data_IF_926293698393
#
_entry.id   IF_926293698393
#
_cell.length_a   1.000
_cell.length_b   1.000
_cell.length_c   1.000
_cell.angle_alpha   90.00
_cell.angle_beta   90.00
_cell.angle_gamma   90.00
#
_symmetry.space_group_name_H-M   'P 1'
#
loop_
_entity.id
_entity.type
_entity.pdbx_description
1 polymer ?
#
# COMPACT_ATOMS: atom_id res chain seq x y z
N UNK A 1 10.22 3.87 58.11
CA UNK A 1 11.17 3.17 56.97
C UNK A 1 9.96 3.64 55.54
N UNK A 2 8.62 4.53 55.65
CA UNK A 2 7.86 4.48 54.93
C UNK A 2 7.46 5.85 53.86
N UNK A 3 8.27 6.82 54.36
CA UNK A 3 8.17 8.32 53.73
C UNK A 3 9.10 8.78 52.48
N UNK A 4 10.19 8.18 52.29
CA UNK A 4 11.86 7.83 51.43
C UNK A 4 11.46 6.97 50.48
N UNK A 5 10.68 5.78 50.16
CA UNK A 5 10.26 5.40 49.42
C UNK A 5 9.84 5.79 48.24
N UNK A 6 8.67 6.06 48.79
CA UNK A 6 7.58 7.28 47.52
C UNK A 6 7.95 8.41 46.77
N UNK A 7 9.06 9.38 47.53
CA UNK A 7 9.60 9.91 47.12
C UNK A 7 10.64 10.42 45.95
N UNK A 8 11.34 8.73 45.85
CA UNK A 8 12.11 8.19 44.74
C UNK A 8 10.80 7.79 43.71
N UNK A 9 10.36 6.78 43.62
CA UNK A 9 9.42 6.83 42.69
C UNK A 9 8.72 7.58 41.78
N UNK A 10 8.37 8.49 42.61
CA UNK A 10 7.95 9.85 41.77
C UNK A 10 9.01 10.73 40.80
N UNK A 11 9.97 10.60 41.47
CA UNK A 11 11.20 11.12 40.95
C UNK A 11 11.87 10.18 39.34
N UNK A 12 11.67 8.70 39.35
CA UNK A 12 12.46 8.15 38.25
C UNK A 12 11.06 8.12 37.20
N UNK A 13 9.64 8.12 37.53
CA UNK A 13 8.76 8.29 36.89
C UNK A 13 8.71 10.13 35.80
N UNK A 14 9.25 10.99 37.10
CA UNK A 14 9.35 12.12 36.01
C UNK A 14 10.12 11.91 34.75
N UNK A 15 11.33 11.38 35.44
CA UNK A 15 12.82 11.05 34.79
C UNK A 15 12.51 10.24 33.44
N UNK A 16 11.78 9.12 33.53
CA UNK A 16 11.23 8.65 32.66
C UNK A 16 10.65 9.05 31.36
N UNK A 17 9.88 9.97 32.34
CA UNK A 17 8.22 10.86 31.12
C UNK A 17 9.66 12.41 30.50
N UNK A 18 10.84 12.38 31.29
CA UNK A 18 11.51 13.78 30.05
C UNK A 18 12.23 13.12 29.23
N UNK A 19 12.30 11.50 29.22
CA UNK A 19 13.08 10.89 28.17
C UNK A 19 12.41 10.82 26.83
N UNK A 20 11.34 10.69 26.66
CA UNK A 20 10.68 10.29 25.80
C UNK A 20 10.49 11.90 24.84
N UNK A 21 10.41 12.96 25.51
CA UNK A 21 10.39 14.25 25.11
C UNK A 21 11.62 14.93 24.45
N UNK A 22 12.74 14.19 24.74
CA UNK A 22 14.20 14.85 24.23
C UNK A 22 14.34 13.63 23.16
N UNK A 23 13.96 12.80 22.95
CA UNK A 23 14.12 11.81 21.57
C UNK A 23 13.55 12.26 20.32
N UNK A 24 12.33 12.89 20.70
CA UNK A 24 12.08 13.70 19.26
C UNK A 24 13.09 14.79 19.18
N UNK A 25 13.26 15.66 19.74
CA UNK A 25 14.02 16.35 19.20
C UNK A 25 15.17 16.33 18.71
N UNK A 26 15.94 15.50 19.43
CA UNK A 26 17.44 15.14 18.40
C UNK A 26 17.12 14.08 17.41
N UNK A 27 16.31 13.39 17.20
CA UNK A 27 15.41 12.68 15.56
C UNK A 27 15.53 13.98 14.72
N UNK A 28 14.84 15.06 15.21
CA UNK A 28 14.47 16.28 14.47
C UNK A 28 15.82 16.75 13.56
N UNK A 29 17.08 16.86 14.46
CA UNK A 29 17.78 17.22 14.60
C UNK A 29 18.93 16.95 13.25
N UNK A 30 18.94 14.96 13.85
CA UNK A 30 19.45 14.15 13.19
C UNK A 30 19.10 14.46 11.25
N UNK A 31 17.70 14.48 10.97
CA UNK A 31 17.13 14.37 10.36
C UNK A 31 17.12 15.57 9.36
N UNK A 32 17.18 16.70 10.04
CA UNK A 32 17.84 17.52 9.67
C UNK A 32 18.69 17.66 8.96
N UNK A 33 19.95 17.37 9.83
CA UNK A 33 21.50 17.34 9.61
C UNK A 33 21.89 16.30 8.04
N UNK A 34 20.84 15.13 8.09
CA UNK A 34 21.07 14.32 7.37
C UNK A 34 20.69 15.20 5.57
N UNK A 35 19.53 16.07 5.95
CA UNK A 35 19.42 16.59 4.57
C UNK A 35 20.43 17.91 4.20
N UNK A 36 21.24 18.00 5.11
CA UNK A 36 21.88 19.37 4.86
C UNK A 36 23.06 18.84 3.31
N UNK A 37 23.06 19.56 2.36
CA UNK A 37 23.08 19.67 1.34
C UNK A 37 22.83 18.75 0.20
N UNK A 38 21.39 18.30 0.86
CA UNK A 38 20.74 17.73 -0.28
C UNK A 38 19.13 18.21 -1.04
N UNK A 39 19.36 18.37 -2.46
CA UNK A 39 18.29 18.95 -2.69
C UNK A 39 16.98 18.81 -2.43
N UNK A 40 15.83 20.01 -2.33
CA UNK A 40 14.73 19.62 -1.77
C UNK A 40 13.95 19.65 -3.34
N UNK A 41 12.92 18.67 -3.73
CA UNK A 41 12.64 18.38 -4.93
C UNK A 41 11.24 18.63 -4.70
N UNK A 42 10.37 18.23 -5.47
CA UNK A 42 9.01 18.72 -5.67
C UNK A 42 8.47 17.64 -6.97
N UNK A 43 6.92 17.24 -6.26
CA UNK A 43 6.39 16.39 -7.29
C UNK A 43 5.46 17.16 -8.38
N UNK A 44 5.45 16.90 -9.46
CA UNK A 44 4.62 17.70 -10.57
C UNK A 44 2.99 17.48 -9.47
N UNK A 45 2.42 18.59 -9.74
CA UNK A 45 0.82 18.79 -9.05
C UNK A 45 0.06 18.05 -9.99
N UNK A 46 0.55 18.25 -11.48
CA UNK A 46 -0.80 18.16 -12.77
C UNK A 46 -0.34 16.46 -13.18
N UNK A 47 0.86 15.86 -13.06
CA UNK A 47 0.55 14.61 -12.86
C UNK A 47 2.18 13.92 -12.37
N UNK A 48 2.04 13.49 -11.59
CA UNK A 48 2.95 12.80 -9.94
C UNK A 48 3.75 11.61 -10.61
N UNK A 49 3.70 11.31 -12.01
CA UNK A 49 4.88 10.57 -12.34
C UNK A 49 5.97 11.23 -13.10
N UNK A 50 6.12 13.02 -12.87
CA UNK A 50 7.22 13.47 -12.61
C UNK A 50 7.30 14.36 -11.28
N UNK A 51 8.52 15.33 -11.52
CA UNK A 51 8.94 15.76 -10.27
C UNK A 51 10.11 15.85 -10.83
N UNK A 52 10.39 17.84 -10.09
CA UNK A 52 11.31 18.90 -10.02
C UNK A 52 12.21 18.23 -8.87
N UNK A 53 14.03 18.60 -9.63
CA UNK A 53 14.68 18.54 -8.62
C UNK A 53 15.58 19.72 -9.45
N UNK A 54 15.48 20.90 -9.01
CA UNK A 54 15.66 22.38 -9.03
C UNK A 54 14.89 22.71 -10.34
N UNK A 55 15.80 23.10 -11.55
CA UNK A 55 14.86 23.41 -12.83
C UNK A 55 15.10 22.45 -13.94
N UNK A 56 15.14 21.67 -13.05
CA UNK A 56 15.14 19.89 -14.36
C UNK A 56 13.67 19.09 -13.86
N UNK A 57 12.48 18.93 -15.07
CA UNK A 57 12.21 18.37 -14.44
C UNK A 57 12.09 16.30 -14.80
N UNK A 58 12.14 15.69 -14.24
CA UNK A 58 12.10 13.88 -14.46
C UNK A 58 10.99 13.32 -14.63
N UNK A 59 11.05 12.13 -15.44
CA UNK A 59 9.91 11.35 -15.66
C UNK A 59 10.28 10.26 -14.64
N UNK A 60 9.26 9.98 -13.79
CA UNK A 60 9.74 8.16 -13.34
C UNK A 60 9.18 6.97 -14.27
N UNK A 61 9.99 6.23 -14.09
CA UNK A 61 10.27 5.15 -15.05
C UNK A 61 9.30 4.00 -14.20
N UNK A 62 8.51 2.88 -14.66
CA UNK A 62 8.45 1.98 -13.47
C UNK A 62 9.66 1.17 -12.98
N UNK A 63 10.82 1.15 -13.81
CA UNK A 63 11.90 0.23 -13.93
C UNK A 63 12.72 0.40 -12.16
N UNK A 64 11.79 -1.02 -11.49
CA UNK A 64 12.61 -1.06 -10.33
C UNK A 64 14.01 -1.86 -9.80
N UNK A 65 15.24 -0.57 -9.38
CA UNK A 65 16.22 -0.94 -9.06
C UNK A 65 17.14 -1.48 -7.54
N UNK A 66 17.87 -2.14 -7.57
CA UNK A 66 18.20 -2.99 -6.25
C UNK A 66 19.24 -1.79 -5.98
N UNK A 67 19.38 -1.66 -4.30
CA UNK A 67 20.07 -1.08 -3.57
C UNK A 67 21.49 -1.06 -3.78
N UNK A 68 21.79 -2.30 -4.56
CA UNK A 68 23.26 -2.21 -5.25
C UNK A 68 23.44 -1.33 -6.23
N UNK A 69 22.61 -0.90 -6.87
CA UNK A 69 22.85 0.08 -8.33
C UNK A 69 22.81 1.83 -7.68
N UNK A 70 22.15 2.01 -6.46
CA UNK A 70 22.19 3.08 -5.99
C UNK A 70 23.37 3.84 -5.72
N UNK A 71 23.82 5.30 -6.18
CA UNK A 71 24.78 6.14 -5.75
C UNK A 71 24.87 7.15 -4.50
N UNK A 72 25.17 8.35 -5.01
CA UNK A 72 25.38 8.93 -3.41
C UNK A 72 23.20 9.70 -3.41
N UNK A 73 23.26 9.81 -2.39
CA UNK A 73 21.86 10.58 -1.83
C UNK A 73 22.22 11.97 -2.03
N UNK A 74 20.97 13.24 -2.99
CA UNK A 74 21.50 14.04 -4.06
C UNK A 74 20.44 15.03 -3.55
N UNK A 75 19.15 14.10 -3.52
CA UNK A 75 17.75 14.76 -2.79
C UNK A 75 16.62 14.17 -2.36
N UNK A 76 15.42 14.78 -1.77
CA UNK A 76 14.59 14.53 -1.40
C UNK A 76 13.17 15.15 -1.79
N UNK A 77 12.34 14.78 -1.52
CA UNK A 77 11.02 15.15 -1.43
C UNK A 77 9.90 14.79 0.37
N UNK A 78 10.07 13.28 0.45
CA UNK A 78 9.75 13.08 1.92
C UNK A 78 8.32 13.37 2.04
N UNK A 79 7.50 13.50 1.58
CA UNK A 79 6.16 13.50 1.51
C UNK A 79 5.16 11.93 1.24
N UNK A 80 3.76 12.25 2.07
CA UNK A 80 2.89 11.57 1.66
C UNK A 80 2.06 12.40 0.52
N UNK A 81 1.92 12.17 -0.68
CA UNK A 81 1.00 12.50 -2.20
C UNK A 81 -0.01 11.98 -2.06
N UNK A 82 -1.01 12.80 -2.10
CA UNK A 82 -2.23 11.87 -2.41
C UNK A 82 -2.86 12.26 -3.81
N UNK A 83 -3.25 11.34 -4.62
CA UNK A 83 -3.84 10.91 -6.20
C UNK A 83 -5.00 10.61 -6.42
N UNK A 84 -5.55 11.94 -7.70
CA UNK A 84 -6.68 11.38 -7.81
C UNK A 84 -6.28 10.17 -9.73
N UNK A 85 -7.63 9.84 -10.07
CA UNK A 85 -7.79 8.84 -11.02
C UNK A 85 -7.04 9.16 -12.10
N UNK A 86 -6.50 10.60 -12.52
CA UNK A 86 -5.27 10.93 -13.05
C UNK A 86 -3.81 11.24 -13.33
N UNK A 87 -3.59 11.16 -11.72
CA UNK A 87 -2.48 11.20 -11.10
C UNK A 87 -2.19 12.57 -10.59
N UNK A 88 -3.07 13.61 -10.50
CA UNK A 88 -2.82 14.94 -10.11
C UNK A 88 -2.77 14.81 -9.10
N UNK A 89 -1.70 16.05 -8.58
CA UNK A 89 -2.07 15.84 -6.94
C UNK A 89 -3.00 16.57 -6.45
N UNK A 90 -3.68 15.94 -5.30
CA UNK A 90 -5.40 16.96 -4.26
C UNK A 90 -4.47 16.99 -3.34
N UNK A 91 -3.15 16.37 -2.53
CA UNK A 91 -3.04 17.09 -0.94
C UNK A 91 -1.55 16.52 -0.91
N UNK A 92 -0.81 17.10 -0.44
CA UNK A 92 0.46 17.04 -0.06
C UNK A 92 0.64 16.91 1.76
N UNK A 93 1.40 15.48 2.33
CA UNK A 93 1.53 16.13 3.97
C UNK A 93 3.12 15.53 3.85
N UNK A 94 3.67 16.27 4.79
CA UNK A 94 5.08 15.99 5.16
C UNK A 94 5.04 14.51 5.46
N UNK A 95 6.12 13.72 5.74
CA UNK A 95 5.94 12.79 6.77
C UNK A 95 6.64 13.06 7.90
N UNK A 96 5.83 13.73 8.97
CA UNK A 96 5.76 14.00 10.08
C UNK A 96 6.54 12.66 10.49
N UNK A 97 7.71 12.70 11.70
CA UNK A 97 8.07 12.57 12.87
C UNK A 97 7.49 11.60 13.53
N UNK A 98 6.49 11.80 13.81
CA UNK A 98 5.83 11.57 14.96
C UNK A 98 4.80 10.10 14.78
N UNK A 99 5.35 8.70 15.51
CA UNK A 99 4.84 7.44 15.16
C UNK A 99 3.33 7.59 15.50
N UNK A 100 2.60 8.69 16.29
CA UNK A 100 1.35 8.43 16.40
C UNK A 100 0.40 8.89 14.63
N UNK A 101 1.11 9.68 13.83
CA UNK A 101 0.37 9.83 12.72
C UNK A 101 0.43 8.72 11.40
N UNK A 102 1.15 7.79 11.78
CA UNK A 102 1.35 6.79 11.07
C UNK A 102 0.52 5.92 11.26
N UNK A 103 -0.63 5.45 12.60
CA UNK A 103 -1.52 5.40 12.61
C UNK A 103 -3.13 5.78 11.94
N UNK A 104 -2.91 6.83 11.32
CA UNK A 104 -3.91 7.62 10.91
C UNK A 104 -3.74 7.69 9.59
N UNK A 105 -2.27 7.19 9.46
CA UNK A 105 -2.17 7.48 7.37
C UNK A 105 -2.22 6.13 6.88
N UNK A 106 -3.58 6.35 5.86
CA UNK A 106 -4.29 5.45 5.34
C UNK A 106 -5.60 4.82 5.94
N UNK A 107 -6.60 5.31 7.09
CA UNK A 107 -7.84 4.82 7.60
C UNK A 107 -8.68 5.41 6.54
N UNK A 108 -8.77 6.73 6.28
CA UNK A 108 -9.25 7.98 4.93
C UNK A 108 -8.76 8.26 4.28
N UNK A 109 -8.99 8.11 2.62
CA UNK A 109 -8.39 8.79 1.53
C UNK A 109 -9.13 10.22 1.87
N UNK A 110 -8.61 11.76 1.66
CA UNK A 110 -9.07 12.94 1.28
C UNK A 110 -10.01 12.73 0.32
N UNK A 111 -11.41 13.63 0.40
CA UNK A 111 -12.25 13.72 -0.44
C UNK A 111 -11.34 13.88 -2.10
N UNK A 112 -11.95 12.93 -3.47
CA UNK A 112 -11.43 13.16 -4.57
C UNK A 112 -9.76 12.72 -5.03
N UNK A 113 -9.21 12.05 -3.80
CA UNK A 113 -7.97 11.14 -3.94
C UNK A 113 -8.59 9.53 -4.07
N UNK A 114 -7.73 8.95 -4.73
CA UNK A 114 -7.79 7.31 -5.06
C UNK A 114 -6.88 7.03 -5.11
N UNK A 115 -5.54 7.44 -3.92
CA UNK A 115 -4.39 6.62 -3.91
C UNK A 115 -3.38 7.74 -2.87
N UNK A 116 -2.64 7.26 -2.05
CA UNK A 116 -1.50 7.44 -0.73
C UNK A 116 -0.32 7.04 -1.39
N UNK A 117 0.52 8.02 -2.50
CA UNK A 117 2.00 7.52 -2.60
C UNK A 117 3.09 8.34 -1.69
N UNK A 118 4.15 7.19 -1.25
CA UNK A 118 5.52 8.02 -0.58
C UNK A 118 6.30 8.05 -1.62
N UNK A 119 6.72 9.55 -1.63
CA UNK A 119 7.76 10.14 -2.51
C UNK A 119 9.11 10.38 -1.03
N UNK A 120 10.24 9.40 -1.60
CA UNK A 120 11.42 9.88 -0.46
C UNK A 120 12.51 10.31 -0.75
N UNK A 121 12.92 9.37 -1.54
CA UNK A 121 14.82 10.16 -1.52
C UNK A 121 15.26 10.03 -3.45
N UNK A 122 16.14 10.98 -3.23
CA UNK A 122 17.10 10.91 -4.91
C UNK A 122 18.42 10.57 -4.84
N UNK A 123 18.64 9.51 -5.74
CA UNK A 123 19.75 9.06 -5.63
C UNK A 123 20.59 9.44 -6.94
N UNK A 124 21.90 8.89 -6.96
CA UNK A 124 22.65 8.99 -8.33
C UNK A 124 22.39 7.82 -9.21
N UNK A 125 22.65 7.37 -10.20
CA UNK A 125 22.54 6.25 -10.73
C UNK A 125 23.72 5.53 -10.59
N UNK A 126 24.05 4.69 -9.93
CA UNK A 126 25.80 4.19 -9.69
C UNK A 126 25.89 4.12 -11.79
N UNK A 127 26.86 3.78 -11.83
CA UNK A 127 28.06 3.44 -12.87
C UNK A 127 27.08 4.32 -14.61
N UNK A 128 26.13 5.29 -14.30
CA UNK A 128 25.33 5.91 -14.95
C UNK A 128 26.70 6.40 -15.88
N UNK A 129 25.90 6.41 -17.31
CA UNK A 129 26.95 7.37 -18.33
C UNK A 129 26.49 8.69 -18.74
N UNK A 130 25.65 9.07 -18.06
CA UNK A 130 24.89 10.50 -18.11
C UNK A 130 24.25 11.01 -16.71
N UNK A 131 24.64 12.64 -16.39
CA UNK A 131 23.91 12.94 -14.97
C UNK A 131 22.76 13.55 -15.10
N UNK A 132 21.77 13.20 -15.91
CA UNK A 132 20.36 13.15 -16.24
C UNK A 132 19.62 12.00 -15.74
N UNK A 133 20.31 11.00 -15.42
CA UNK A 133 19.53 9.51 -15.03
C UNK A 133 19.86 9.87 -13.39
N UNK A 134 18.63 9.86 -12.88
CA UNK A 134 18.30 9.37 -11.42
C UNK A 134 17.55 8.23 -10.65
N UNK A 135 17.71 8.36 -9.41
CA UNK A 135 16.70 7.09 -8.93
C UNK A 135 15.70 7.44 -8.05
N UNK A 136 14.97 7.63 -7.87
CA UNK A 136 13.69 8.26 -6.79
C UNK A 136 12.99 6.84 -5.92
N UNK A 137 13.04 6.94 -4.86
CA UNK A 137 12.39 6.26 -3.94
C UNK A 137 10.98 6.78 -3.83
N UNK A 138 10.29 5.85 -4.77
CA UNK A 138 8.84 6.01 -4.37
C UNK A 138 8.22 4.85 -4.15
N UNK A 139 6.56 4.94 -3.46
CA UNK A 139 6.02 3.80 -3.27
C UNK A 139 6.80 2.97 -2.35
N UNK A 140 6.77 1.57 -3.08
CA UNK A 140 7.55 0.40 -2.64
C UNK A 140 8.58 0.05 -3.63
N UNK A 141 9.65 0.91 -3.86
CA UNK A 141 10.67 0.84 -4.80
C UNK A 141 11.30 2.05 -4.81
N UNK A 142 12.80 1.59 -5.73
CA UNK A 142 13.37 2.18 -5.90
C UNK A 142 13.52 2.84 -7.52
N UNK A 143 12.67 3.98 -8.65
CA UNK A 143 12.44 3.64 -9.56
C UNK A 143 13.78 4.73 -10.75
N UNK A 144 13.90 4.26 -11.62
CA UNK A 144 14.74 4.92 -12.68
C UNK A 144 13.61 6.40 -13.12
N UNK A 145 14.58 7.11 -12.97
CA UNK A 145 13.91 8.64 -13.24
C UNK A 145 14.98 9.72 -14.57
N UNK A 146 14.35 10.23 -15.64
CA UNK A 146 14.64 10.76 -16.34
C UNK A 146 14.55 12.14 -16.99
N UNK A 147 14.94 13.08 -17.77
CA UNK A 147 14.63 14.17 -17.95
C UNK A 147 13.98 14.39 -19.47
N UNK A 148 14.21 13.27 -20.55
CA UNK A 148 13.43 12.99 -22.01
C UNK A 148 13.64 12.10 -22.06
N UNK A 149 12.32 11.21 -21.63
CA UNK A 149 12.48 9.81 -22.56
C UNK A 149 12.22 9.64 -23.80
N UNK A 150 12.75 8.96 -23.86
CA UNK A 150 12.11 8.25 -25.24
C UNK A 150 11.18 7.70 -25.92
N UNK A 151 10.98 7.01 -26.98
CA UNK A 151 9.60 6.36 -26.64
C UNK A 151 9.55 5.36 -27.03
N UNK A 152 10.06 4.53 -26.33
CA UNK A 152 10.15 3.08 -25.54
C UNK A 152 9.68 3.59 -24.15
N UNK A 153 10.69 4.46 -23.34
CA UNK A 153 10.48 4.80 -22.01
C UNK A 153 9.61 5.48 -21.89
N UNK A 154 8.87 6.41 -22.32
CA UNK A 154 7.23 6.50 -22.38
C UNK A 154 6.36 5.20 -22.49
N UNK A 155 6.66 4.28 -22.67
CA UNK A 155 5.78 2.91 -22.53
C UNK A 155 5.82 2.53 -20.83
N UNK A 156 6.69 2.73 -20.46
CA UNK A 156 6.91 2.69 -18.99
C UNK A 156 7.30 3.56 -18.02
N UNK A 157 6.61 4.37 -18.14
CA UNK A 157 6.50 5.37 -16.95
C UNK A 157 5.33 4.67 -16.00
N UNK A 158 6.23 5.14 -14.59
CA UNK A 158 5.63 4.51 -13.56
C UNK A 158 3.72 4.57 -13.51
N UNK A 159 3.26 3.30 -13.05
CA UNK A 159 1.47 3.58 -12.61
C UNK A 159 1.72 3.24 -10.93
N UNK A 160 0.87 4.14 -10.25
CA UNK A 160 0.33 4.19 -9.00
C UNK A 160 -0.45 3.10 -9.11
N UNK A 161 -0.05 1.68 -8.06
CA UNK A 161 -1.33 1.00 -7.33
C UNK A 161 -2.49 1.98 -6.78
N UNK A 162 -3.65 1.98 -7.09
CA UNK A 162 -4.80 2.66 -6.83
C UNK A 162 -5.32 1.53 -5.42
N UNK A 163 -6.01 2.51 -4.45
CA UNK A 163 -7.37 2.02 -4.03
C UNK A 163 -8.42 2.32 -4.72
N UNK A 164 -8.70 1.22 -5.24
CA UNK A 164 -9.41 1.39 -6.68
C UNK A 164 -10.89 1.86 -5.24
N UNK A 165 -11.27 3.28 -5.31
CA UNK A 165 -12.32 3.36 -5.10
C UNK A 165 -12.95 2.84 -5.62
N UNK A 166 -13.96 2.23 -4.36
CA UNK A 166 -15.20 0.80 -4.40
C UNK A 166 -16.31 1.89 -5.78
N UNK A 167 -15.82 1.52 -6.35
CA UNK A 167 -17.71 2.32 -7.33
C UNK A 167 -18.36 1.59 -6.31
N UNK A 168 -19.63 2.56 -5.54
CA UNK A 168 -20.42 1.90 -4.69
C UNK A 168 -21.30 1.02 -4.67
N UNK A 169 -21.25 0.41 -5.53
CA UNK A 169 -21.79 -0.99 -6.25
C UNK A 169 -21.34 -2.55 -6.79
N UNK A 170 -19.92 -2.24 -7.25
CA UNK A 170 -19.16 -3.50 -7.70
C UNK A 170 -18.64 -4.47 -7.01
N UNK A 171 -19.26 -5.65 -7.24
CA UNK A 171 -17.88 -6.36 -5.95
C UNK A 171 -16.72 -6.42 -5.85
N UNK A 172 -15.91 -6.85 -5.32
CA UNK A 172 -14.16 -6.89 -5.88
C UNK A 172 -13.90 -8.14 -4.62
N UNK A 173 -12.86 -8.94 -4.82
CA UNK A 173 -12.29 -9.75 -3.69
C UNK A 173 -10.90 -8.88 -3.10
N UNK A 174 -11.00 -8.93 -1.88
CA UNK A 174 -9.91 -8.00 -1.10
C UNK A 174 -8.17 -9.11 -1.44
N UNK A 175 -7.44 -8.06 -2.33
CA UNK A 175 -6.11 -8.98 -2.55
C UNK A 175 -5.62 -9.01 -1.13
N UNK A 176 -5.60 -8.10 -0.23
CA UNK A 176 -5.07 -8.68 0.90
C UNK A 176 -5.57 -9.86 1.86
N UNK A 177 -6.77 -10.24 1.39
CA UNK A 177 -7.37 -11.74 2.37
C UNK A 177 -8.41 -12.17 1.19
N UNK A 178 -7.63 -13.03 0.20
CA UNK A 178 -8.83 -13.96 -0.84
C UNK A 178 -10.05 -14.20 -0.06
N UNK A 179 -10.32 -14.73 1.19
CA UNK A 179 -11.58 -14.70 1.62
C UNK A 179 -12.53 -14.10 2.11
N UNK A 180 -12.02 -12.56 1.34
CA UNK A 180 -13.04 -11.41 1.68
C UNK A 180 -13.57 -10.99 0.38
N UNK A 181 -14.63 -10.83 0.27
CA UNK A 181 -15.03 -9.80 -0.61
C UNK A 181 -15.32 -8.22 0.02
N UNK A 182 -15.24 -7.60 -0.84
CA UNK A 182 -15.68 -6.03 -0.93
C UNK A 182 -16.43 -5.51 -1.71
N UNK A 183 -17.68 -4.57 -0.93
CA UNK A 183 -18.64 -3.88 -1.79
C UNK A 183 -18.92 -2.16 -1.29
N UNK A 184 -18.16 -1.59 -1.75
CA UNK A 184 -18.27 0.11 -0.93
C UNK A 184 -18.28 0.01 0.40
N UNK A 185 -16.91 0.28 1.17
CA UNK A 185 -16.83 -0.04 2.63
C UNK A 185 -17.28 -1.26 3.14
N UNK A 186 -18.28 -1.94 2.68
CA UNK A 186 -18.20 -3.11 3.39
C UNK A 186 -17.21 -4.28 2.98
N UNK A 187 -16.85 -5.07 4.09
CA UNK A 187 -16.38 -6.45 3.77
C UNK A 187 -16.99 -7.55 4.27
N UNK A 188 -16.62 -8.36 3.74
CA UNK A 188 -17.94 -9.91 3.60
C UNK A 188 -16.92 -11.13 4.02
N UNK A 189 -16.62 -12.16 4.78
CA UNK A 189 -15.88 -13.06 4.79
C UNK A 189 -16.55 -13.77 4.40
N UNK A 190 -15.62 -14.88 3.31
CA UNK A 190 -16.39 -16.32 2.96
C UNK A 190 -15.93 -17.30 3.37
N UNK A 191 -17.48 -18.05 3.55
CA UNK A 191 -17.39 -19.25 4.62
C UNK A 191 -17.65 -20.44 3.89
N UNK A 192 -17.11 -21.46 4.40
CA UNK A 192 -17.44 -22.72 4.15
C UNK A 192 -18.50 -23.09 3.78
N UNK A 193 -19.57 -22.43 3.79
CA UNK A 193 -21.30 -22.67 4.22
C UNK A 193 -21.62 -22.89 2.51
N UNK A 194 -22.11 -23.96 2.16
CA UNK A 194 -22.24 -24.37 0.74
C UNK A 194 -23.93 -23.58 0.43
N UNK A 195 -24.36 -23.22 -0.26
CA UNK A 195 -25.52 -22.00 -1.07
C UNK A 195 -25.82 -22.85 -1.84
N UNK A 196 -26.29 -23.87 -2.33
CA UNK A 196 -26.69 -24.35 -4.03
C UNK A 196 -27.70 -23.52 -4.65
N UNK A 197 -28.61 -23.64 -3.55
CA UNK A 197 -30.23 -22.58 -4.18
C UNK A 197 -29.69 -21.12 -4.27
N UNK A 198 -28.71 -20.61 -4.21
CA UNK A 198 -28.22 -18.90 -4.44
C UNK A 198 -28.88 -18.29 -5.73
N UNK A 199 -29.04 -19.38 -6.60
CA UNK A 199 -28.96 -18.95 -8.22
C UNK A 199 -31.13 -18.59 -8.04
N UNK A 200 -31.18 -18.77 -7.36
CA UNK A 200 -32.50 -18.86 -6.95
C UNK A 200 -33.17 -17.39 -6.15
N UNK A 201 -31.76 -16.44 -5.74
CA UNK A 201 -32.03 -15.03 -5.39
C UNK A 201 -32.02 -14.14 -6.65
N UNK A 202 -31.72 -12.67 -5.67
CA UNK A 202 -31.60 -11.55 -6.69
C UNK A 202 -29.90 -11.59 -7.21
N UNK A 203 -29.73 -11.82 -8.59
CA UNK A 203 -28.16 -11.25 -8.99
C UNK A 203 -27.80 -9.53 -8.40
N UNK A 204 -26.74 -10.03 -7.77
CA UNK A 204 -26.33 -8.78 -7.54
C UNK A 204 -24.82 -8.46 -8.12
N UNK A 205 -24.16 -8.77 -8.84
CA UNK A 205 -23.03 -8.65 -9.18
C UNK A 205 -22.07 -9.84 -9.69
N UNK A 206 -20.67 -9.29 -10.42
CA UNK A 206 -19.83 -10.54 -10.64
C UNK A 206 -18.93 -10.02 -10.00
N UNK A 207 -17.64 -10.51 -9.59
CA UNK A 207 -16.14 -10.24 -9.72
C UNK A 207 -15.27 -10.51 -10.62
N UNK A 208 -15.32 -11.41 -11.42
CA UNK A 208 -14.63 -12.01 -12.21
C UNK A 208 -13.32 -12.24 -12.03
N UNK A 209 -12.89 -11.77 -10.32
CA UNK A 209 -11.46 -11.82 -10.59
C UNK A 209 -11.07 -13.63 -10.29
N UNK A 210 -9.57 -13.80 -10.40
CA UNK A 210 -8.76 -15.08 -10.19
C UNK A 210 -7.86 -15.07 -9.50
N UNK A 211 -7.84 -15.57 -8.02
CA UNK A 211 -6.75 -15.53 -7.18
C UNK A 211 -6.18 -17.04 -7.07
N UNK A 212 -4.87 -17.33 -6.73
CA UNK A 212 -4.28 -18.69 -6.03
C UNK A 212 -3.70 -17.79 -5.09
N UNK A 213 -3.93 -18.55 -3.65
CA UNK A 213 -3.42 -17.47 -2.32
C UNK A 213 -3.09 -18.99 -1.19
N UNK A 214 -2.40 -18.06 -0.16
CA UNK A 214 -2.03 -19.34 0.81
C UNK A 214 -3.62 -19.60 1.93
N UNK A 215 -3.90 -20.70 2.35
CA UNK A 215 -5.08 -20.77 2.58
C UNK A 215 -5.27 -20.48 4.30
N UNK A 216 -4.00 -20.40 4.91
CA UNK A 216 -3.50 -20.14 6.37
C UNK A 216 -3.34 -18.81 6.48
N UNK A 217 -3.17 -17.67 5.53
CA UNK A 217 -3.26 -16.44 5.72
C UNK A 217 -4.09 -15.55 4.57
N UNK A 218 -4.78 -15.78 4.25
CA UNK A 218 -5.86 -15.48 2.81
C UNK A 218 -5.05 -14.73 1.91
N UNK A 219 -3.62 -14.83 1.90
CA UNK A 219 -2.66 -13.57 1.16
C UNK A 219 -2.51 -14.41 -0.58
N UNK A 220 -2.78 -13.26 -1.45
CA UNK A 220 -2.59 -14.02 -2.92
C UNK A 220 -1.16 -14.28 -2.87
N UNK A 221 -0.66 -15.60 -3.52
CA UNK A 221 0.53 -15.81 -3.84
C UNK A 221 1.07 -14.92 -5.18
N UNK A 222 2.42 -14.34 -5.50
CA UNK A 222 3.03 -13.60 -5.89
C UNK A 222 3.56 -14.43 -7.46
N UNK A 223 3.59 -13.87 -8.43
CA UNK A 223 3.46 -14.21 -9.51
C UNK A 223 5.05 -14.94 -9.34
N UNK A 224 6.04 -14.43 -8.56
CA UNK A 224 7.29 -15.17 -8.09
C UNK A 224 7.05 -16.53 -7.75
N UNK A 225 6.48 -16.33 -6.76
CA UNK A 225 6.11 -17.59 -6.20
C UNK A 225 5.84 -18.86 -6.09
N UNK A 226 4.73 -17.94 -7.34
CA UNK A 226 4.22 -18.98 -8.16
C UNK A 226 4.75 -20.08 -9.07
N UNK A 227 6.04 -19.27 -10.12
CA UNK A 227 7.00 -20.12 -10.43
C UNK A 227 8.30 -20.67 -9.82
N UNK A 228 8.34 -19.77 -8.71
CA UNK A 228 9.77 -20.10 -8.13
C UNK A 228 9.53 -22.21 -7.63
N UNK A 229 10.15 -23.25 -7.92
CA UNK A 229 10.71 -24.37 -7.82
C UNK A 229 11.67 -24.85 -6.60
N UNK A 230 10.87 -25.24 -5.41
CA UNK A 230 11.57 -25.20 -4.27
C UNK A 230 12.43 -27.08 -4.53
N UNK A 231 13.28 -26.93 -5.07
CA UNK A 231 14.25 -28.61 -4.56
C UNK A 231 14.15 -28.80 -3.88
N UNK A 232 14.29 -28.50 -2.29
CA UNK A 232 14.78 -29.06 -0.91
C UNK A 232 12.97 -28.57 -0.21
N UNK A 233 12.37 -29.00 0.41
CA UNK A 233 11.24 -28.51 1.22
C UNK A 233 11.88 -27.22 1.95
N UNK A 234 11.11 -25.95 1.47
CA UNK A 234 10.85 -24.64 2.50
C UNK A 234 9.71 -24.22 2.40
N UNK A 235 10.01 -22.44 2.26
CA UNK A 235 8.88 -21.86 2.68
C UNK A 235 7.61 -21.63 1.54
N UNK A 236 7.74 -22.02 0.47
CA UNK A 236 6.86 -22.70 -0.29
C UNK A 236 6.08 -23.82 -0.12
N UNK A 237 7.06 -24.36 -0.02
CA UNK A 237 6.21 -26.47 0.24
C UNK A 237 5.31 -26.03 1.58
N UNK A 238 5.64 -24.73 2.76
CA UNK A 238 4.72 -25.28 3.76
C UNK A 238 3.56 -24.07 3.49
N UNK A 239 3.20 -23.68 2.14
CA UNK A 239 2.00 -22.92 1.43
C UNK A 239 1.22 -23.85 1.32
N UNK A 240 -0.10 -23.74 2.21
CA UNK A 240 -1.30 -24.25 2.05
C UNK A 240 -2.42 -23.48 0.47
N UNK A 241 -2.02 -24.27 -0.48
CA UNK A 241 -2.44 -23.13 -1.89
C UNK A 241 -3.86 -23.41 -1.88
N UNK A 242 -4.72 -22.29 -2.01
CA UNK A 242 -6.26 -22.60 -2.75
C UNK A 242 -6.34 -21.41 -4.03
N UNK A 243 -6.76 -22.33 -5.18
CA UNK A 243 -6.87 -21.35 -6.56
C UNK A 243 -8.39 -21.29 -6.77
N UNK A 244 -9.36 -20.13 -6.41
CA UNK A 244 -10.54 -19.36 -6.32
C UNK A 244 -10.47 -18.67 -7.94
N UNK A 245 -11.58 -18.59 -8.47
CA UNK A 245 -12.32 -18.10 -9.61
C UNK A 245 -13.44 -17.77 -8.68
N UNK A 246 -13.64 -16.14 -9.06
CA UNK A 246 -14.87 -15.97 -8.15
C UNK A 246 -16.00 -15.27 -8.96
N UNK A 247 -17.20 -15.65 -8.99
CA UNK A 247 -17.85 -15.48 -10.32
C UNK A 247 -19.15 -14.64 -9.48
N UNK A 248 -20.17 -14.97 -10.09
CA UNK A 248 -21.52 -14.56 -9.82
C UNK A 248 -21.76 -14.21 -7.92
N UNK A 249 -22.39 -13.15 -7.71
CA UNK A 249 -22.78 -13.04 -6.51
C UNK A 249 -24.38 -12.92 -6.67
N UNK A 250 -24.93 -12.80 -5.68
CA UNK A 250 -26.98 -13.29 -5.23
C UNK A 250 -26.93 -12.73 -4.23
N UNK A 251 -28.11 -12.68 -4.07
CA UNK A 251 -28.78 -12.16 -2.30
C UNK A 251 -29.42 -13.75 -2.07
N UNK A 252 -29.68 -13.80 -0.60
CA UNK A 252 -30.10 -15.11 0.04
C UNK A 252 -31.69 -14.76 0.43
N UNK A 253 -32.05 -15.80 0.44
CA UNK A 253 -33.85 -15.69 0.47
C UNK A 253 -34.09 -15.56 1.90
N UNK A 254 -34.32 -14.31 2.48
CA UNK A 254 -34.58 -14.56 3.58
C UNK A 254 -33.48 -13.48 4.67
N UNK A 255 -32.41 -12.76 4.01
CA UNK A 255 -31.45 -12.31 4.68
C UNK A 255 -31.17 -11.30 3.88
N UNK A 256 -30.73 -10.11 4.65
CA UNK A 256 -30.96 -8.39 3.72
C UNK A 256 -29.25 -9.01 2.77
N UNK A 257 -28.82 -8.19 2.17
CA UNK A 257 -28.27 -7.95 1.24
C UNK A 257 -26.40 -7.57 1.93
N UNK A 258 -27.17 -6.96 3.09
CA UNK A 258 -25.98 -5.98 4.15
C UNK A 258 -25.53 -6.85 5.40
N UNK A 259 -26.05 -8.00 5.17
CA UNK A 259 -25.65 -9.15 6.45
C UNK A 259 -24.80 -10.14 5.72
N UNK A 260 -25.36 -10.87 4.46
CA UNK A 260 -25.05 -12.21 3.96
C UNK A 260 -25.13 -12.12 2.16
N UNK A 261 -24.34 -12.27 1.09
CA UNK A 261 -24.36 -12.99 0.12
C UNK A 261 -23.84 -14.01 -0.64
N UNK A 262 -24.11 -14.90 -1.36
CA UNK A 262 -23.50 -15.76 -1.91
C UNK A 262 -22.74 -15.29 -3.15
N UNK A 263 -21.66 -15.73 -2.99
CA UNK A 263 -20.35 -15.69 -4.40
C UNK A 263 -20.08 -17.19 -5.05
N UNK A 264 -20.34 -17.06 -5.87
CA UNK A 264 -19.98 -18.14 -6.90
C UNK A 264 -18.32 -18.51 -6.38
N UNK A 265 -17.54 -19.26 -6.02
CA UNK A 265 -16.34 -19.92 -5.85
C UNK A 265 -16.27 -21.10 -6.81
N UNK A 266 -15.43 -21.09 -7.74
CA UNK A 266 -14.93 -22.37 -9.12
C UNK A 266 -16.88 -22.34 -9.30
N UNK A 267 -16.98 -23.93 -9.21
CA UNK A 267 -18.50 -24.34 -9.59
C UNK A 267 -19.60 -24.55 -8.16
N UNK A 268 -19.15 -23.68 -7.08
CA UNK A 268 -20.21 -23.52 -6.26
C UNK A 268 -20.52 -22.45 -5.49
N UNK A 269 -21.41 -22.17 -4.90
CA UNK A 269 -21.66 -21.05 -4.24
C UNK A 269 -21.59 -20.92 -2.87
N UNK A 270 -20.94 -20.16 -2.33
CA UNK A 270 -20.54 -20.27 -0.87
C UNK A 270 -20.96 -19.10 -0.19
N UNK A 271 -21.24 -19.06 1.13
CA UNK A 271 -22.12 -17.70 2.04
C UNK A 271 -21.28 -17.18 2.62
N UNK A 272 -20.82 -15.66 1.95
CA UNK A 272 -20.04 -14.18 2.53
C UNK A 272 -21.23 -13.66 3.31
N UNK A 273 -20.29 -13.79 4.70
CA UNK A 273 -20.56 -12.80 5.95
C UNK A 273 -20.62 -11.16 6.08
N UNK A 274 -21.05 -10.35 6.38
CA UNK A 274 -20.70 -9.13 6.83
C UNK A 274 -19.82 -9.10 7.99
N UNK A 275 -18.72 -8.41 7.72
CA UNK A 275 -17.64 -8.47 9.27
C UNK A 275 -17.96 -7.32 10.15
N UNK A 276 -18.08 -7.18 11.22
CA UNK A 276 -18.54 -6.51 11.97
C UNK A 276 -17.38 -5.80 12.44
N UNK A 277 -17.14 -4.35 12.35
CA UNK A 277 -15.73 -4.07 13.78
C UNK A 277 -15.98 -4.30 14.92
N UNK A 278 -15.24 -4.52 15.64
CA UNK A 278 -15.32 -5.07 16.90
C UNK A 278 -14.68 -3.50 17.80
#
# INVERSE_FOLDING_TARGET
>A
MKKGIKIWMAAAVAAVLCISAAGCGLLKEAVKRNREGKEQCTVNEEDASRFYMGNKEYTILEDTLGRDQLGDWIGYIQKYVYLNDQNQVVLEKEIEENLTDMADLGKELPENSDCMVTFLNVFQLKDSQTEDDVVIDVGNGFHKAVTHPDDEQKSRIISFERIEAEGADDWKVNSRNCRELLRGNQIYEITDIQMPEASDGKYLGNSGEHYIFDNNTGRAISRVDLMEIETVPGRLSSQQRMDWYYGEIYSLPGVEEEEAVAVKINDQFLKAVIKKEQ
#
